data_IF_344354559817
#
_entry.id   IF_344354559817
#
_cell.length_a   1.000
_cell.length_b   1.000
_cell.length_c   1.000
_cell.angle_alpha   90.00
_cell.angle_beta   90.00
_cell.angle_gamma   90.00
#
_symmetry.space_group_name_H-M   'P 1'
#
loop_
_entity.id
_entity.type
_entity.pdbx_description
1 polymer ?
#
# COMPACT_ATOMS: atom_id res chain seq x y z
N UNK A 1 19.77 2.54 2.86
CA UNK A 1 19.23 1.02 3.03
C UNK A 1 19.31 -0.11 1.89
N UNK A 2 20.28 -0.57 2.60
CA UNK A 2 20.08 -2.25 1.71
C UNK A 2 19.04 -3.02 1.65
N UNK A 3 19.23 -4.03 0.67
CA UNK A 3 18.42 -5.63 0.72
C UNK A 3 19.49 -6.41 0.92
N UNK A 4 19.22 -7.29 1.51
CA UNK A 4 19.85 -8.66 1.88
C UNK A 4 18.84 -9.46 2.33
N UNK A 5 18.74 -11.00 1.44
CA UNK A 5 17.66 -12.02 1.40
C UNK A 5 16.37 -11.55 0.61
N UNK A 6 16.03 -10.66 -0.36
CA UNK A 6 15.06 -10.43 0.00
C UNK A 6 14.20 -9.32 0.29
N UNK A 7 15.03 -8.58 1.74
CA UNK A 7 14.28 -7.85 2.63
C UNK A 7 15.62 -6.97 3.08
N UNK A 8 14.58 -5.68 3.15
CA UNK A 8 15.25 -4.49 3.71
C UNK A 8 15.80 -4.58 5.41
N UNK A 9 17.34 -4.68 4.76
CA UNK A 9 17.99 -4.30 6.18
C UNK A 9 17.59 -3.51 7.60
N UNK A 10 16.98 -1.89 6.83
CA UNK A 10 16.21 -1.18 8.36
C UNK A 10 15.16 -1.13 8.42
N UNK A 11 14.26 -2.04 7.85
CA UNK A 11 12.94 -1.87 8.54
C UNK A 11 12.48 -3.09 9.33
N UNK A 12 11.53 -3.14 9.94
CA UNK A 12 10.49 -3.87 10.71
C UNK A 12 10.15 -4.36 9.84
N UNK A 13 10.14 -6.30 10.13
CA UNK A 13 9.37 -6.75 9.26
C UNK A 13 8.31 -7.92 10.11
N UNK A 14 6.58 -8.22 9.43
CA UNK A 14 5.55 -8.83 10.08
C UNK A 14 5.34 -9.54 8.85
N UNK A 15 5.43 -11.16 8.62
CA UNK A 15 5.39 -11.26 7.42
C UNK A 15 3.61 -12.18 7.01
N UNK A 16 3.31 -11.44 6.00
CA UNK A 16 1.52 -11.46 5.82
C UNK A 16 1.87 -13.30 5.29
N UNK A 17 0.34 -13.45 5.27
CA UNK A 17 -0.16 -14.73 4.76
C UNK A 17 -0.66 -14.76 3.80
N UNK A 18 -0.67 -13.63 2.98
CA UNK A 18 -1.31 -13.55 1.75
C UNK A 18 -0.31 -13.37 0.75
N UNK A 19 -0.13 -14.75 0.06
CA UNK A 19 1.32 -14.61 -1.13
C UNK A 19 0.57 -15.52 -2.10
N UNK A 20 1.68 -14.91 -3.21
CA UNK A 20 1.20 -15.52 -4.53
C UNK A 20 2.23 -16.52 -4.70
N UNK A 21 3.20 -16.75 -3.98
CA UNK A 21 4.55 -17.76 -4.75
C UNK A 21 5.60 -16.79 -5.18
N UNK A 22 6.49 -17.44 -5.57
CA UNK A 22 7.54 -16.67 -6.55
C UNK A 22 7.13 -15.96 -7.65
N UNK A 23 7.84 -14.44 -7.93
CA UNK A 23 7.81 -14.38 -9.68
C UNK A 23 8.21 -14.85 -9.89
N UNK A 24 8.07 -15.15 -11.42
CA UNK A 24 8.39 -16.01 -12.66
C UNK A 24 9.57 -15.22 -13.13
N UNK A 25 10.92 -15.77 -13.75
CA UNK A 25 12.23 -15.26 -13.76
C UNK A 25 11.57 -14.59 -14.79
N UNK A 26 12.33 -12.97 -14.27
CA UNK A 26 12.68 -11.41 -14.98
C UNK A 26 11.04 -10.67 -15.13
N UNK A 27 10.26 -11.27 -14.19
CA UNK A 27 8.65 -11.02 -14.59
C UNK A 27 8.70 -9.45 -13.25
N UNK A 28 9.17 -9.38 -12.73
CA UNK A 28 9.47 -8.18 -11.79
C UNK A 28 9.66 -7.25 -12.25
N UNK A 29 9.03 -6.08 -12.60
CA UNK A 29 9.77 -5.13 -13.46
C UNK A 29 9.34 -3.69 -12.80
N UNK A 30 7.96 -3.74 -11.80
CA UNK A 30 7.62 -2.26 -11.66
C UNK A 30 7.18 -2.50 -10.06
N UNK A 31 7.17 -1.08 -9.88
CA UNK A 31 6.48 -0.57 -8.64
C UNK A 31 5.22 0.05 -8.48
N UNK A 32 4.06 -0.60 -7.86
CA UNK A 32 2.44 -0.07 -7.43
C UNK A 32 2.73 0.87 -6.37
N UNK A 33 2.64 1.91 -6.21
CA UNK A 33 2.21 3.03 -5.05
C UNK A 33 0.56 3.34 -5.35
N UNK A 34 -0.11 2.52 -3.73
CA UNK A 34 -0.97 2.75 -3.24
C UNK A 34 -0.97 3.88 -1.98
N UNK A 35 -2.30 4.21 -1.41
CA UNK A 35 -2.48 4.66 -0.34
C UNK A 35 -3.18 4.63 0.82
N UNK A 36 -3.37 3.90 1.77
CA UNK A 36 -3.95 2.84 3.19
C UNK A 36 -5.47 3.30 2.52
N UNK A 37 -6.13 4.75 2.66
CA UNK A 37 -7.04 5.11 2.84
C UNK A 37 -7.30 5.19 4.32
N UNK A 38 -6.84 4.52 4.95
CA UNK A 38 -7.26 4.41 6.48
C UNK A 38 -6.67 4.89 7.63
N UNK A 39 -7.39 4.88 9.28
CA UNK A 39 -6.61 5.37 10.20
C UNK A 39 -5.21 5.84 10.29
N UNK A 40 -4.61 4.26 10.20
CA UNK A 40 -2.85 4.50 10.55
C UNK A 40 -2.38 3.17 9.99
N UNK A 41 -0.93 3.49 9.38
CA UNK A 41 -0.16 1.82 9.55
C UNK A 41 0.04 1.06 9.94
N UNK A 42 -0.52 0.71 11.18
CA UNK A 42 -0.86 -0.22 12.35
C UNK A 42 -2.36 -1.29 11.93
N UNK A 43 -3.22 -0.33 11.54
CA UNK A 43 -4.58 -1.00 10.99
C UNK A 43 -3.97 -1.03 9.81
N UNK A 44 -3.57 -0.70 8.64
CA UNK A 44 -3.63 -1.03 7.75
C UNK A 44 -2.23 -2.64 7.27
N UNK A 45 -1.36 -2.31 8.53
CA UNK A 45 -0.52 -4.06 8.94
C UNK A 45 -1.58 -4.99 9.02
N UNK A 46 -2.41 -4.96 10.20
CA UNK A 46 -3.24 -5.56 10.71
C UNK A 46 -4.48 -6.21 9.27
N UNK A 47 -4.56 -4.97 8.62
CA UNK A 47 -5.68 -5.87 7.16
C UNK A 47 -4.25 -6.53 6.36
N UNK A 48 -3.50 -6.18 5.79
CA UNK A 48 -2.32 -6.86 4.60
C UNK A 48 -2.06 -8.04 5.37
N UNK A 49 -1.83 -8.15 6.84
CA UNK A 49 -1.60 -9.19 7.66
C UNK A 49 -2.83 -10.26 7.76
N UNK A 50 -3.88 -9.92 7.73
CA UNK A 50 -5.68 -10.68 7.99
C UNK A 50 -5.56 -11.88 6.85
N UNK A 51 -5.63 -13.22 6.75
CA UNK A 51 -6.08 -14.39 5.89
C UNK A 51 -7.52 -14.19 5.32
N UNK A 52 -7.92 -13.94 6.10
CA UNK A 52 -9.72 -13.27 5.65
C UNK A 52 -10.00 -12.27 5.06
N UNK A 53 -9.28 -11.22 4.54
CA UNK A 53 -8.59 -10.28 3.66
C UNK A 53 -8.37 -10.35 2.39
N UNK A 54 -7.37 -11.20 2.40
CA UNK A 54 -7.05 -12.18 1.02
C UNK A 54 -6.43 -10.64 0.00
N UNK A 55 -5.68 -9.30 0.79
CA UNK A 55 -4.64 -8.77 0.25
C UNK A 55 -3.55 -8.82 1.13
N UNK A 56 -2.67 -8.11 0.42
CA UNK A 56 -1.49 -7.90 1.34
C UNK A 56 -0.24 -6.85 0.25
N UNK A 57 0.88 -5.81 0.48
CA UNK A 57 1.83 -5.06 0.27
C UNK A 57 2.64 -5.75 0.29
N UNK A 58 4.11 -5.29 -0.23
CA UNK A 58 5.04 -5.61 0.27
C UNK A 58 6.10 -5.08 1.28
N UNK A 59 5.76 -3.06 1.12
CA UNK A 59 6.11 -2.37 2.23
C UNK A 59 4.91 -1.40 2.78
N UNK A 60 4.83 -1.25 3.95
CA UNK A 60 3.76 -0.03 4.47
C UNK A 60 4.87 1.10 4.75
N UNK A 61 4.55 1.91 4.72
CA UNK A 61 5.17 3.31 5.23
C UNK A 61 3.92 4.34 5.66
N UNK A 62 4.56 4.86 7.25
CA UNK A 62 3.70 5.04 7.67
C UNK A 62 4.16 7.05 7.47
N UNK A 63 3.54 7.66 8.06
CA UNK A 63 3.36 8.87 8.08
C UNK A 63 4.84 9.32 8.80
N UNK A 64 5.65 8.53 9.74
CA UNK A 64 6.39 9.18 10.78
C UNK A 64 7.64 8.60 9.58
N UNK A 65 7.58 7.80 8.77
CA UNK A 65 8.82 7.55 7.95
C UNK A 65 9.05 6.10 8.47
N UNK A 66 8.36 5.67 9.29
CA UNK A 66 8.93 3.85 9.58
C UNK A 66 8.49 3.17 8.10
N UNK A 67 9.17 2.21 7.97
CA UNK A 67 8.68 1.39 6.97
C UNK A 67 9.01 -0.05 8.01
N UNK A 68 7.57 -0.60 7.02
CA UNK A 68 7.12 -2.27 7.53
C UNK A 68 7.87 -2.81 6.40
N UNK A 69 7.79 -4.00 6.25
CA UNK A 69 8.29 -4.97 5.20
C UNK A 69 7.52 -6.49 5.61
N UNK A 70 6.33 -6.80 4.47
CA UNK A 70 5.47 -7.37 5.09
C UNK A 70 5.60 -8.75 4.27
N UNK A 71 6.09 -8.79 3.11
CA UNK A 71 6.69 -9.82 1.99
C UNK A 71 8.00 -9.74 1.71
N UNK A 72 8.66 -10.63 1.24
CA UNK A 72 10.28 -10.74 0.76
C UNK A 72 9.96 -10.31 -0.40
N UNK A 73 10.99 -9.62 -1.45
CA UNK A 73 10.44 -8.62 -2.61
C UNK A 73 10.84 -10.21 -3.52
N UNK A 74 11.23 -10.99 -3.55
CA UNK A 74 10.83 -12.43 -4.04
C UNK A 74 9.80 -13.24 -4.39
N UNK A 75 8.07 -12.62 -4.06
CA UNK A 75 6.88 -13.21 -3.68
C UNK A 75 5.82 -12.30 -3.87
N UNK A 76 4.81 -12.81 -4.50
CA UNK A 76 4.05 -11.93 -4.95
C UNK A 76 2.97 -11.61 -4.08
N UNK A 77 2.90 -10.33 -3.94
CA UNK A 77 1.87 -9.79 -3.46
C UNK A 77 0.65 -9.42 -4.22
N UNK A 78 -0.44 -9.23 -3.09
CA UNK A 78 -1.91 -9.25 -3.54
C UNK A 78 -2.54 -7.79 -3.66
N UNK A 79 -1.89 -7.35 -4.14
CA UNK A 79 -2.22 -5.54 -3.72
C UNK A 79 -2.54 -4.80 -5.15
N UNK A 80 -2.69 -5.40 -6.58
CA UNK A 80 -2.97 -4.88 -7.32
C UNK A 80 -4.33 -5.18 -8.51
N UNK A 81 -5.33 -6.19 -7.68
CA UNK A 81 -6.41 -6.79 -7.91
C UNK A 81 -6.80 -7.05 -9.75
N UNK A 82 -7.56 -6.81 -10.40
CA UNK A 82 -7.81 -6.09 -11.64
C UNK A 82 -7.05 -5.36 -11.74
N UNK A 83 -6.28 -5.34 -12.73
CA UNK A 83 -5.47 -4.28 -13.39
C UNK A 83 -4.84 -4.11 -14.61
N UNK A 84 -4.56 -3.62 -15.18
CA UNK A 84 -4.36 -2.89 -16.78
C UNK A 84 -3.72 -1.42 -16.78
N UNK A 85 -2.68 -1.89 -17.20
CA UNK A 85 -1.65 -0.56 -18.29
C UNK A 85 -1.12 -1.10 -19.98
N UNK A 86 -1.55 -0.36 -20.68
CA UNK A 86 -1.46 -0.74 -22.02
C UNK A 86 -1.76 -2.79 -22.07
N UNK A 87 -1.07 -3.06 -22.90
CA UNK A 87 -1.55 -4.65 -23.18
C UNK A 87 -1.72 -5.33 -21.95
N UNK A 88 -0.76 -5.11 -20.97
CA UNK A 88 -0.43 -5.96 -19.92
C UNK A 88 -1.36 -6.09 -18.70
N UNK A 89 -2.16 -7.02 -18.18
CA UNK A 89 -2.85 -7.31 -17.07
C UNK A 89 -2.58 -7.92 -15.83
N UNK A 90 -2.76 -7.72 -14.80
CA UNK A 90 -3.00 -8.50 -13.76
C UNK A 90 -1.49 -8.26 -12.66
N UNK A 91 -1.13 -7.00 -12.72
CA UNK A 91 0.00 -6.15 -12.43
C UNK A 91 1.24 -6.83 -11.04
N UNK A 92 -0.21 -7.99 -10.05
CA UNK A 92 0.53 -8.49 -8.78
C UNK A 92 1.70 -9.86 -9.28
N UNK A 93 1.41 -9.83 -10.55
CA UNK A 93 2.60 -10.76 -11.01
C UNK A 93 3.96 -9.80 -11.53
N UNK A 94 3.70 -9.04 -11.30
CA UNK A 94 4.53 -8.04 -12.48
C UNK A 94 5.30 -7.02 -11.20
N UNK A 95 5.05 -6.80 -10.20
CA UNK A 95 4.98 -5.55 -9.38
C UNK A 95 4.87 -5.73 -7.65
N UNK A 96 6.54 -4.80 -7.29
CA UNK A 96 6.31 -4.92 -5.85
C UNK A 96 4.79 -3.46 -5.38
N UNK A 97 3.91 -3.96 -4.47
CA UNK A 97 3.27 -3.03 -3.55
C UNK A 97 3.75 -2.29 -2.69
N UNK A 98 3.68 -0.93 -2.61
CA UNK A 98 4.17 0.09 -1.78
C UNK A 98 2.52 0.84 -0.96
N UNK A 99 2.40 0.00 0.17
CA UNK A 99 0.86 1.10 0.81
C UNK A 99 1.80 2.52 1.83
N UNK A 100 1.01 3.56 1.38
CA UNK A 100 2.12 4.93 1.96
C UNK A 100 0.23 4.91 2.73
N UNK A 101 0.99 4.93 4.04
CA UNK A 101 -0.59 5.64 5.17
C UNK A 101 -0.87 7.02 5.08
N UNK A 102 -2.08 7.36 4.37
CA UNK A 102 -2.83 8.50 4.27
C UNK A 102 -3.99 8.26 4.18
N UNK A 103 -5.06 9.10 4.98
CA UNK A 103 -6.13 9.06 5.27
C UNK A 103 -7.31 9.04 4.07
N UNK A 104 -6.87 8.92 2.73
CA UNK A 104 -7.63 9.40 1.66
C UNK A 104 -8.34 10.48 1.79
N UNK A 105 -9.45 10.45 0.45
CA UNK A 105 -10.50 11.23 0.62
C UNK A 105 -11.13 11.95 1.74
N UNK A 106 -10.88 13.06 1.70
CA UNK A 106 -11.96 14.31 2.69
C UNK A 106 -13.16 14.37 2.81
N UNK A 107 -13.95 14.68 3.00
CA UNK A 107 -15.45 15.33 2.60
C UNK A 107 -15.09 16.88 3.61
N UNK A 108 -15.96 17.58 3.06
CA UNK A 108 -16.05 18.91 3.88
C UNK A 108 -17.38 18.34 4.46
N UNK A 109 -17.36 18.47 6.04
CA UNK A 109 -18.53 18.62 7.04
C UNK A 109 -18.53 19.61 7.54
N UNK A 110 -19.48 20.47 7.62
CA UNK A 110 -20.06 21.98 8.54
C UNK A 110 -18.36 22.56 8.89
N UNK A 111 -17.61 23.07 7.92
CA UNK A 111 -16.30 23.54 8.10
C UNK A 111 -15.39 22.78 7.93
N UNK A 112 -15.26 21.67 8.25
CA UNK A 112 -14.54 20.66 8.99
C UNK A 112 -14.14 19.72 7.65
N UNK A 113 -12.76 19.20 7.77
CA UNK A 113 -12.28 18.21 6.64
C UNK A 113 -11.92 16.71 7.79
N UNK A 114 -13.35 15.48 6.97
CA UNK A 114 -13.67 14.16 7.67
C UNK A 114 -12.70 13.32 6.07
N UNK A 115 -12.56 12.23 7.70
CA UNK A 115 -12.32 11.06 6.79
C UNK A 115 -13.56 10.12 6.71
N UNK A 116 -13.41 8.83 5.86
CA UNK A 116 -14.65 8.14 5.97
C UNK A 116 -14.82 7.05 7.37
N UNK A 117 -13.80 7.57 8.07
CA UNK A 117 -13.88 6.90 9.55
C UNK A 117 -14.02 7.70 10.70
N UNK A 118 -14.24 9.44 10.10
CA UNK A 118 -14.87 10.16 11.42
C UNK A 118 -13.72 11.32 12.00
N UNK A 119 -12.22 10.86 11.19
CA UNK A 119 -11.53 11.69 12.00
C UNK A 119 -11.07 13.19 11.22
N UNK A 120 -11.31 14.52 11.70
CA UNK A 120 -11.14 15.80 11.36
C UNK A 120 -9.36 16.17 11.51
N UNK A 121 -9.13 16.81 10.00
CA UNK A 121 -8.05 16.96 9.59
C UNK A 121 -7.79 18.62 9.47
N UNK A 122 -6.46 18.87 10.11
CA UNK A 122 -6.31 20.21 10.25
C UNK A 122 -5.93 21.02 8.27
N UNK A 123 -6.65 22.00 8.17
CA UNK A 123 -6.22 22.55 6.71
C UNK A 123 -4.76 22.83 6.13
N UNK A 124 -3.74 22.93 7.19
CA UNK A 124 -2.38 22.84 6.85
C UNK A 124 -1.96 21.05 6.28
N UNK A 125 -2.80 19.98 7.36
CA UNK A 125 -2.64 18.91 6.43
C UNK A 125 -3.08 18.46 5.38
N UNK A 126 -3.76 19.12 4.74
CA UNK A 126 -4.59 18.97 3.24
C UNK A 126 -4.43 18.94 2.06
N UNK A 127 -4.06 18.17 0.98
CA UNK A 127 -3.73 18.65 -0.30
C UNK A 127 -4.65 18.69 -1.20
N UNK A 128 -4.95 19.55 -1.98
CA UNK A 128 -6.49 19.60 -2.86
C UNK A 128 -5.17 19.39 -4.15
N UNK A 129 -5.94 17.89 -4.96
CA UNK A 129 -5.76 17.19 -5.82
C UNK A 129 -6.96 17.01 -6.85
N UNK A 130 -6.12 16.51 -8.21
CA UNK A 130 -7.33 15.99 -9.21
C UNK A 130 -6.90 14.32 -9.00
N UNK A 131 -8.63 13.76 -8.91
CA UNK A 131 -8.39 12.74 -8.60
C UNK A 131 -8.22 11.75 -10.64
N UNK A 132 -7.75 10.89 -10.75
CA UNK A 132 -8.03 10.28 -11.69
C UNK A 132 -9.34 10.32 -12.63
N UNK A 133 -10.42 10.29 -11.52
CA UNK A 133 -11.33 9.58 -11.78
C UNK A 133 -12.53 11.09 -11.65
N UNK A 134 -11.73 11.92 -11.78
CA UNK A 134 -12.27 13.15 -11.78
C UNK A 134 -12.01 14.25 -12.79
N UNK A 135 -12.02 13.67 -14.14
CA UNK A 135 -11.67 14.22 -15.31
C UNK A 135 -12.42 14.33 -16.52
#
# INVERSE_FOLDING_TARGET
>A
MNITNHRLEDADYIESPNQGGPYAPGALDTIVIHFTAGASAESAIETLCNVERRVSAHLVVGRNGTVTQLLPFNIIGWHAGRSKWGEREGFNKYSIGIEIDNAGELEERDGRYESWFGRAYPEEEIVRGIHRHQT
#
